data_IF_197122441634
#
_entry.id   IF_197122441634
#
_cell.length_a   1.000
_cell.length_b   1.000
_cell.length_c   1.000
_cell.angle_alpha   90.00
_cell.angle_beta   90.00
_cell.angle_gamma   90.00
#
_symmetry.space_group_name_H-M   'P 1'
#
loop_
_entity.id
_entity.type
_entity.pdbx_description
1 polymer ?
#
# COMPACT_ATOMS: atom_id res chain seq x y z
N UNK A 1 -5.70 20.83 -23.33
CA UNK A 1 -6.08 19.74 -23.83
C UNK A 1 -6.95 18.59 -22.42
N UNK A 2 -6.15 18.89 -21.30
CA UNK A 2 -6.80 18.20 -19.88
C UNK A 2 -8.23 19.25 -19.77
N UNK A 3 -7.86 20.88 -19.80
CA UNK A 3 -9.01 21.37 -19.52
C UNK A 3 -10.40 21.05 -20.55
N UNK A 4 -10.07 20.43 -21.70
CA UNK A 4 -10.48 20.18 -23.46
C UNK A 4 -11.80 18.65 -22.36
N UNK A 5 -10.65 18.13 -22.17
CA UNK A 5 -11.59 16.58 -21.62
C UNK A 5 -12.68 16.79 -20.30
N UNK A 6 -12.06 17.93 -19.44
CA UNK A 6 -12.60 18.31 -18.44
C UNK A 6 -13.83 18.68 -18.74
N UNK A 7 -13.55 19.63 -19.64
CA UNK A 7 -14.99 20.17 -20.16
C UNK A 7 -15.53 19.58 -21.05
N UNK A 8 -15.28 18.54 -21.45
CA UNK A 8 -16.53 17.11 -22.51
C UNK A 8 -16.63 16.31 -21.03
N UNK A 9 -16.19 16.20 -20.47
CA UNK A 9 -16.46 14.73 -19.33
C UNK A 9 -17.05 15.71 -18.46
N UNK A 10 -17.63 17.70 -17.85
CA UNK A 10 -17.99 17.78 -17.03
C UNK A 10 -19.33 17.18 -16.22
N UNK A 11 -19.94 16.90 -17.46
CA UNK A 11 -21.25 16.22 -16.76
C UNK A 11 -21.65 14.35 -16.28
N UNK A 12 -20.46 13.98 -16.73
CA UNK A 12 -20.07 12.54 -16.50
C UNK A 12 -19.51 12.46 -14.95
N UNK A 13 -20.10 11.33 -13.99
CA UNK A 13 -19.29 11.39 -12.99
C UNK A 13 -18.15 10.59 -12.75
N UNK A 14 -17.39 11.60 -13.09
CA UNK A 14 -16.28 10.75 -13.69
C UNK A 14 -14.76 11.95 -13.11
N UNK A 15 -14.01 11.54 -12.44
CA UNK A 15 -12.76 12.57 -11.85
C UNK A 15 -11.57 12.06 -12.63
N UNK A 16 -11.45 13.08 -13.16
CA UNK A 16 -9.62 13.18 -14.10
C UNK A 16 -8.52 13.64 -13.48
N UNK A 17 -7.72 12.81 -13.34
CA UNK A 17 -5.94 13.01 -12.77
C UNK A 17 -5.15 12.92 -14.07
N UNK A 18 -3.96 13.85 -13.91
CA UNK A 18 -3.05 14.22 -14.95
C UNK A 18 -1.87 12.98 -14.40
N UNK A 19 -1.30 12.09 -15.05
CA UNK A 19 -0.63 11.36 -14.64
C UNK A 19 0.71 11.54 -15.43
N UNK A 20 1.97 10.46 -15.54
CA UNK A 20 3.02 10.76 -16.23
C UNK A 20 2.76 9.97 -17.91
N UNK A 21 2.62 11.38 -18.60
CA UNK A 21 2.30 11.17 -20.32
C UNK A 21 0.88 10.97 -20.48
N UNK A 22 0.05 10.44 -19.64
CA UNK A 22 -1.46 10.26 -19.43
C UNK A 22 -2.09 11.26 -18.91
N UNK A 23 -3.51 10.41 -19.30
CA UNK A 23 -4.49 11.26 -18.31
C UNK A 23 -5.12 10.13 -17.83
N UNK A 24 -5.66 9.92 -16.71
CA UNK A 24 -6.17 9.11 -16.34
C UNK A 24 -7.69 9.21 -15.49
N UNK A 25 -8.60 8.73 -16.44
CA UNK A 25 -10.06 9.05 -15.94
C UNK A 25 -10.94 8.16 -15.15
N UNK A 26 -11.67 7.79 -13.90
CA UNK A 26 -11.84 6.72 -13.33
C UNK A 26 -13.40 7.56 -12.56
N UNK A 27 -13.56 6.37 -12.19
CA UNK A 27 -15.08 6.81 -11.17
C UNK A 27 -14.78 8.09 -10.37
N UNK A 28 -15.84 8.85 -9.66
CA UNK A 28 -15.62 9.53 -8.78
C UNK A 28 -15.85 9.00 -7.77
N UNK A 29 -15.05 9.21 -6.47
CA UNK A 29 -15.06 8.38 -5.66
C UNK A 29 -14.19 7.09 -5.26
N UNK A 30 -13.58 7.01 -6.49
CA UNK A 30 -12.37 5.66 -6.52
C UNK A 30 -11.31 6.36 -6.02
N UNK A 31 -10.61 5.60 -5.17
CA UNK A 31 -9.04 5.89 -4.97
C UNK A 31 -8.19 4.66 -4.61
N UNK A 32 -7.32 4.88 -4.70
CA UNK A 32 -6.21 3.68 -4.02
C UNK A 32 -6.47 3.92 -2.09
N UNK A 33 -6.63 5.44 -1.74
CA UNK A 33 -6.56 5.90 -0.80
C UNK A 33 -8.29 4.66 -0.03
N UNK A 34 -8.87 5.13 -0.51
CA UNK A 34 -10.21 4.87 -0.01
C UNK A 34 -10.27 2.69 -0.11
N UNK A 35 -10.02 2.36 -1.07
CA UNK A 35 -9.87 1.13 -0.75
C UNK A 35 -8.88 0.59 0.60
N UNK A 36 -7.96 0.90 0.63
CA UNK A 36 -7.13 1.09 1.86
C UNK A 36 -8.22 1.28 3.24
N UNK A 37 -8.33 2.55 3.19
CA UNK A 37 -9.77 2.47 4.10
C UNK A 37 -10.54 1.53 4.59
N UNK A 38 -11.18 1.18 3.42
CA UNK A 38 -12.05 0.07 3.37
C UNK A 38 -11.14 -1.62 3.66
N UNK A 39 -10.55 -1.76 3.71
CA UNK A 39 -9.57 -2.95 3.88
C UNK A 39 -9.19 -2.83 5.67
N UNK A 40 -8.83 -1.98 5.88
CA UNK A 40 -8.54 -1.45 7.60
C UNK A 40 -9.91 -1.29 7.99
N UNK A 41 -11.14 -0.87 7.48
CA UNK A 41 -12.15 -0.97 8.20
C UNK A 41 -12.65 -2.47 8.05
N UNK A 42 -12.43 -3.09 7.63
CA UNK A 42 -13.06 -4.51 7.36
C UNK A 42 -12.23 -5.21 8.50
N UNK A 43 -10.81 -5.14 8.56
CA UNK A 43 -10.15 -5.61 9.52
C UNK A 43 -10.37 -5.66 11.34
N UNK A 44 -10.80 -4.21 10.67
CA UNK A 44 -11.16 -3.84 12.45
C UNK A 44 -12.97 -4.30 12.87
N UNK A 45 -13.53 -4.47 12.04
CA UNK A 45 -15.26 -5.27 11.55
C UNK A 45 -14.60 -6.83 12.25
N UNK A 46 -13.93 -7.29 11.85
CA UNK A 46 -13.18 -8.67 12.03
C UNK A 46 -13.06 -8.70 13.97
N UNK A 47 -12.88 -7.67 14.20
CA UNK A 47 -12.64 -7.28 15.53
C UNK A 47 -10.71 -7.48 15.76
N UNK A 48 -9.86 -7.84 14.40
CA UNK A 48 -9.00 -7.59 14.54
C UNK A 48 -8.31 -5.80 14.21
N UNK A 49 -7.15 -5.89 14.46
CA UNK A 49 -6.18 -4.83 14.66
C UNK A 49 -4.72 -5.16 13.80
N UNK A 50 -4.44 -4.55 12.54
CA UNK A 50 -3.09 -4.68 12.08
C UNK A 50 -1.80 -4.42 13.18
N UNK A 51 -1.52 -5.04 13.14
CA UNK A 51 0.06 -4.84 14.39
C UNK A 51 1.44 -4.28 13.37
N UNK A 52 1.23 -4.63 12.15
CA UNK A 52 2.54 -4.46 11.03
C UNK A 52 1.35 -3.87 9.95
N UNK A 53 1.57 -2.60 8.88
CA UNK A 53 1.69 -2.00 7.82
C UNK A 53 3.04 -1.43 7.18
N UNK A 54 3.03 -2.14 5.76
CA UNK A 54 3.53 -1.92 5.15
C UNK A 54 2.88 -1.42 3.57
N UNK A 55 3.28 0.04 3.05
CA UNK A 55 2.29 0.48 2.22
C UNK A 55 3.40 1.20 1.29
N UNK A 56 3.43 0.63 -0.07
CA UNK A 56 4.43 1.19 -0.87
C UNK A 56 3.35 1.45 -2.29
N UNK A 57 4.57 2.62 -2.40
CA UNK A 57 3.84 3.80 -3.98
C UNK A 57 4.49 4.39 -5.15
N UNK A 58 4.59 4.29 -5.85
CA UNK A 58 5.66 5.04 -6.57
C UNK A 58 4.72 6.50 -7.57
N UNK A 59 4.10 6.32 -7.47
CA UNK A 59 3.20 7.89 -8.21
C UNK A 59 2.38 8.47 -7.11
N UNK A 60 1.87 9.83 -7.99
CA UNK A 60 1.03 11.13 -7.12
C UNK A 60 -0.17 10.39 -6.80
N UNK A 61 -0.87 9.00 -7.02
CA UNK A 61 -2.13 8.24 -6.89
C UNK A 61 -2.06 7.54 -5.33
N UNK A 62 -1.02 7.08 -5.08
CA UNK A 62 -0.59 6.77 -3.82
C UNK A 62 -0.40 7.79 -2.54
N UNK A 63 -0.11 8.84 -2.88
CA UNK A 63 -0.65 10.08 -1.84
C UNK A 63 -1.51 10.22 -1.24
N UNK A 64 -2.44 9.94 -1.96
CA UNK A 64 -4.36 9.70 -0.89
C UNK A 64 -3.73 8.31 -0.29
N UNK A 65 -3.42 6.94 -0.51
CA UNK A 65 -3.23 6.04 0.39
C UNK A 65 -2.35 6.38 1.07
N UNK A 66 -1.02 7.39 1.33
CA UNK A 66 -0.21 7.58 2.40
C UNK A 66 -1.31 8.05 3.79
N UNK A 67 -2.35 9.32 3.00
CA UNK A 67 -2.40 9.91 3.60
C UNK A 67 -3.79 9.38 4.58
N UNK A 68 -4.33 8.41 3.77
CA UNK A 68 -5.33 7.61 4.46
C UNK A 68 -4.86 6.55 5.77
N UNK A 69 -3.89 6.10 5.57
CA UNK A 69 -2.99 5.38 6.85
C UNK A 69 -2.84 6.15 7.98
N UNK A 70 -2.65 7.59 7.78
CA UNK A 70 -2.33 8.23 8.87
C UNK A 70 -3.48 8.53 9.76
N UNK A 71 -5.02 9.06 8.53
CA UNK A 71 -5.71 9.02 9.24
C UNK A 71 -6.81 7.54 9.86
N UNK A 72 -6.07 6.83 9.74
CA UNK A 72 -6.48 5.39 10.32
C UNK A 72 -5.67 5.06 11.57
N UNK A 73 -4.35 5.62 11.52
CA UNK A 73 -3.84 5.28 13.04
C UNK A 73 -4.05 6.43 13.82
N UNK A 74 -5.01 7.24 13.68
CA UNK A 74 -5.61 8.18 14.32
C UNK A 74 -6.74 8.11 15.12
N UNK A 75 -7.88 7.21 14.44
CA UNK A 75 -8.81 6.51 14.58
C UNK A 75 -8.78 5.46 14.92
N UNK A 76 -7.93 4.87 15.71
CA UNK A 76 -7.41 3.80 16.69
C UNK A 76 -7.57 2.18 15.85
N UNK A 77 -7.49 2.34 14.86
CA UNK A 77 -8.14 0.98 13.61
C UNK A 77 -6.63 0.61 13.91
N UNK A 78 -5.25 0.55 14.16
CA UNK A 78 -4.59 -0.59 14.47
C UNK A 78 -4.17 -0.66 15.63
N UNK A 79 -3.76 -1.47 15.67
CA UNK A 79 -3.01 -1.95 17.12
C UNK A 79 -2.47 -0.65 17.91
N UNK A 80 -1.80 -0.13 19.12
CA UNK A 80 -1.48 0.72 19.43
C UNK A 80 0.38 0.52 19.45
N UNK A 81 0.74 -0.32 19.50
CA UNK A 81 2.30 -0.95 18.89
C UNK A 81 2.34 -1.18 17.30
N UNK A 82 1.34 -0.40 16.44
CA UNK A 82 1.88 -1.12 15.23
C UNK A 82 3.12 -0.56 14.47
N UNK A 83 3.68 -1.17 13.93
CA UNK A 83 4.61 -0.95 12.73
C UNK A 83 4.13 -0.46 11.76
N UNK A 84 4.23 1.08 11.12
CA UNK A 84 3.69 1.53 10.02
C UNK A 84 4.80 1.74 9.48
N UNK A 85 5.01 1.13 7.77
CA UNK A 85 6.18 1.76 7.21
C UNK A 85 4.94 2.08 5.78
N UNK A 86 5.12 3.60 5.52
CA UNK A 86 4.59 3.97 4.18
C UNK A 86 6.05 4.43 3.53
N UNK A 87 6.34 4.08 2.23
CA UNK A 87 7.58 3.69 1.05
C UNK A 87 6.95 4.89 0.18
N UNK A 88 7.34 5.50 -0.66
CA UNK A 88 7.40 6.06 -2.23
C UNK A 88 8.58 5.29 -2.49
N UNK A 89 8.63 4.99 -3.61
CA UNK A 89 9.66 4.65 -4.68
C UNK A 89 10.33 6.20 -5.80
N UNK A 90 11.57 5.93 -5.39
CA UNK A 90 11.99 7.00 -6.14
C UNK A 90 12.37 8.30 -4.98
N UNK A 91 12.99 8.76 -4.67
CA UNK A 91 13.75 10.05 -3.85
C UNK A 91 12.15 11.33 -4.74
N UNK A 92 11.60 12.04 -4.32
CA UNK A 92 10.55 12.49 -4.44
C UNK A 92 9.75 12.75 -3.40
N UNK A 93 9.09 14.67 -3.15
CA UNK A 93 8.30 14.34 -2.44
C UNK A 93 7.27 13.83 -2.65
N UNK A 94 7.00 13.51 -1.10
CA UNK A 94 5.47 12.49 -0.86
C UNK A 94 5.65 12.57 0.36
N UNK A 95 4.06 12.13 0.93
CA UNK A 95 3.43 12.20 2.30
C UNK A 95 4.30 10.82 2.88
N UNK A 96 4.37 9.70 1.88
CA UNK A 96 5.27 8.68 2.85
C UNK A 96 6.49 9.18 3.94
N UNK A 97 6.65 8.17 4.79
CA UNK A 97 7.84 8.92 6.15
C UNK A 97 9.25 8.22 5.19
N UNK A 98 8.88 7.12 4.07
CA UNK A 98 10.29 6.47 4.10
C UNK A 98 10.44 6.33 2.15
N UNK A 99 11.37 6.33 1.76
CA UNK A 99 11.51 6.01 0.41
C UNK A 99 12.37 4.73 -0.35
N UNK A 100 12.19 3.94 -0.81
CA UNK A 100 13.41 3.07 -1.82
C UNK A 100 13.76 3.40 -3.07
N UNK A 101 14.74 3.49 -3.41
CA UNK A 101 15.29 4.07 -4.59
C UNK A 101 14.65 3.58 -5.70
N UNK A 102 14.43 2.44 -6.03
CA UNK A 102 13.61 1.82 -7.41
C UNK A 102 12.70 0.83 -7.20
N UNK A 103 12.51 0.05 -7.84
CA UNK A 103 11.61 -1.02 -7.97
C UNK A 103 12.61 -2.66 -7.87
N UNK A 104 13.84 -2.55 -7.75
CA UNK A 104 14.57 -3.16 -7.37
C UNK A 104 14.60 -3.54 -6.00
N UNK A 105 14.76 -3.04 -4.89
CA UNK A 105 14.93 -2.21 -3.72
C UNK A 105 13.64 -2.78 -3.16
N UNK A 106 12.58 -2.86 -4.00
CA UNK A 106 11.23 -3.29 -3.48
C UNK A 106 11.49 -4.44 -3.30
N UNK A 107 11.84 -5.02 -4.64
CA UNK A 107 11.42 -6.36 -4.83
C UNK A 107 13.06 -7.24 -3.82
N UNK A 108 13.50 -6.64 -3.72
CA UNK A 108 15.43 -7.18 -2.29
C UNK A 108 14.03 -7.01 -1.37
N UNK A 109 13.71 -6.11 -1.11
CA UNK A 109 13.23 -6.12 0.73
C UNK A 109 12.09 -7.14 0.92
N UNK A 110 11.17 -7.31 -0.39
CA UNK A 110 10.11 -8.02 -0.12
C UNK A 110 10.76 -9.79 -0.29
N UNK A 111 12.04 -9.82 -1.04
CA UNK A 111 12.71 -11.50 -0.82
C UNK A 111 13.06 -11.73 0.82
N UNK A 112 14.31 -10.57 0.94
CA UNK A 112 14.21 -10.47 2.55
C UNK A 112 13.32 -10.49 3.46
N UNK A 113 12.10 -10.55 3.77
CA UNK A 113 10.80 -10.68 4.42
C UNK A 113 10.45 -11.97 3.99
N UNK A 114 10.61 -12.67 2.83
CA UNK A 114 10.39 -14.34 2.49
C UNK A 114 11.33 -14.90 3.16
N UNK A 115 12.54 -14.97 3.05
CA UNK A 115 13.74 -15.87 3.79
C UNK A 115 13.56 -15.63 4.97
N UNK A 116 12.92 -14.78 5.66
CA UNK A 116 12.50 -14.95 7.40
C UNK A 116 11.70 -15.46 7.59
N UNK A 117 10.61 -15.77 6.57
CA UNK A 117 9.39 -15.70 6.77
C UNK A 117 9.43 -17.40 7.11
N UNK A 118 10.31 -17.60 6.41
CA UNK A 118 10.50 -19.12 5.98
C UNK A 118 10.62 -20.10 7.24
N UNK A 119 9.72 -21.09 7.68
CA UNK A 119 9.88 -21.30 8.96
C UNK A 119 11.66 -22.66 8.89
N UNK A 120 12.35 -21.93 9.54
CA UNK A 120 13.38 -23.20 9.52
C UNK A 120 13.79 -24.42 9.61
N UNK A 121 13.85 -25.45 8.65
CA UNK A 121 13.57 -27.21 9.02
C UNK A 121 14.69 -27.12 10.31
N UNK A 122 13.56 -27.90 11.54
CA UNK A 122 14.66 -28.27 12.57
C UNK A 122 15.14 -29.30 11.95
N UNK A 123 16.65 -29.32 12.47
CA UNK A 123 17.93 -30.64 11.91
C UNK A 123 17.04 -32.04 12.59
N UNK A 124 16.23 -32.31 12.80
CA UNK A 124 15.73 -33.62 14.07
C UNK A 124 14.29 -34.26 13.44
N UNK A 125 14.76 -34.53 12.19
CA UNK A 125 14.12 -36.20 11.22
C UNK A 125 15.37 -36.68 11.13
N UNK A 126 15.69 -37.54 12.38
CA UNK A 126 16.45 -39.04 11.25
C UNK A 126 16.22 -39.78 10.75
N UNK A 127 16.85 -39.98 9.64
CA UNK A 127 16.05 -41.64 9.25
C UNK A 127 15.84 -42.70 9.93
N UNK A 128 14.70 -42.70 10.19
CA UNK A 128 14.09 -44.14 10.58
C UNK A 128 14.41 -45.17 9.51
N UNK A 129 15.75 -45.85 9.24
CA UNK A 129 15.88 -46.53 8.84
C UNK A 129 15.92 -48.18 10.15
N UNK A 130 15.19 -48.77 10.07
CA UNK A 130 15.23 -50.46 10.79
C UNK A 130 13.82 -51.00 11.16
N UNK A 131 12.91 -51.47 9.51
CA UNK A 131 13.14 -52.99 10.31
C UNK A 131 12.87 -53.67 8.80
#
# INVERSE_FOLDING_TARGET
MLDHLESVLANEVVTMKRGQFIIEVKPQGVSKGIVADKVFTSIANDERKANFVLCIGDDRLDEEMFEIIENVMSRGLFHPNAAVFACTVGQKPSKAKYYLDDAAEVINMLEAFAEISDPCPSPDEKPENSL
#
